data_IF_897794211472
#
_entry.id   IF_897794211472
#
_cell.length_a   1.000
_cell.length_b   1.000
_cell.length_c   1.000
_cell.angle_alpha   90.00
_cell.angle_beta   90.00
_cell.angle_gamma   90.00
#
_symmetry.space_group_name_H-M   'P 1'
#
loop_
_entity.id
_entity.type
_entity.pdbx_description
1 polymer ?
#
# COMPACT_ATOMS: atom_id res chain seq x y z
N UNK A 1 -1.86 -35.13 -51.50
CA UNK A 1 -1.99 -34.97 -50.14
C UNK A 1 -1.18 -33.60 -49.79
N UNK A 2 -1.84 -32.72 -49.37
CA UNK A 2 -1.05 -31.23 -48.93
C UNK A 2 -2.40 -30.79 -47.76
N UNK A 3 -1.62 -30.96 -46.25
CA UNK A 3 -2.18 -31.24 -44.93
C UNK A 3 -1.91 -31.09 -43.80
N UNK A 4 -0.56 -30.83 -43.73
CA UNK A 4 0.02 -30.47 -42.35
C UNK A 4 0.93 -29.09 -42.17
N UNK A 5 0.16 -28.24 -42.50
CA UNK A 5 1.11 -26.80 -42.08
C UNK A 5 -0.07 -25.60 -41.77
N UNK A 6 -0.93 -26.12 -41.23
CA UNK A 6 -2.00 -24.93 -40.68
C UNK A 6 -2.34 -25.28 -39.32
N UNK A 7 -1.71 -25.87 -38.67
CA UNK A 7 -1.93 -26.15 -37.27
C UNK A 7 -1.27 -25.51 -36.13
N UNK A 8 -0.34 -24.42 -36.35
CA UNK A 8 0.69 -24.02 -35.70
C UNK A 8 0.56 -22.40 -35.49
N UNK A 9 0.00 -22.00 -36.63
CA UNK A 9 -0.56 -20.30 -36.56
C UNK A 9 -2.06 -19.75 -35.43
N UNK A 10 -2.37 -21.12 -35.08
CA UNK A 10 -4.17 -20.27 -34.23
C UNK A 10 -3.86 -20.51 -32.84
N UNK A 11 -2.61 -20.71 -32.51
CA UNK A 11 -2.54 -20.93 -31.24
C UNK A 11 -1.76 -19.73 -30.15
N UNK A 12 -0.82 -18.95 -31.49
CA UNK A 12 -0.34 -17.42 -31.05
C UNK A 12 -1.32 -16.28 -31.46
N UNK A 13 -2.39 -15.80 -31.47
CA UNK A 13 -3.62 -14.78 -31.28
C UNK A 13 -4.57 -15.00 -30.53
N UNK A 14 -4.52 -16.28 -29.18
CA UNK A 14 -5.65 -15.89 -28.24
C UNK A 14 -5.16 -15.17 -27.02
N UNK A 15 -4.02 -15.00 -26.83
CA UNK A 15 -3.87 -14.74 -25.36
C UNK A 15 -4.06 -13.14 -25.27
N UNK A 16 -4.36 -12.12 -25.86
CA UNK A 16 -4.41 -11.05 -25.55
C UNK A 16 -5.61 -10.70 -24.67
N UNK A 17 -5.97 -11.33 -24.21
CA UNK A 17 -6.97 -11.43 -22.87
C UNK A 17 -5.72 -10.80 -21.07
N UNK A 18 -5.17 -9.86 -21.40
CA UNK A 18 -4.81 -9.65 -20.22
C UNK A 18 -5.72 -9.21 -19.13
N UNK A 19 -6.22 -10.41 -18.45
CA UNK A 19 -7.08 -10.21 -17.27
C UNK A 19 -6.39 -8.51 -16.81
N UNK A 20 -7.32 -7.50 -16.95
CA UNK A 20 -7.08 -6.74 -16.01
C UNK A 20 -7.29 -6.82 -14.20
N UNK A 21 -5.79 -6.77 -14.05
CA UNK A 21 -5.85 -6.66 -12.87
C UNK A 21 -6.78 -5.22 -11.79
N UNK A 22 -7.28 -5.79 -10.90
CA UNK A 22 -8.25 -4.92 -9.91
C UNK A 22 -6.93 -3.85 -8.77
N UNK A 23 -5.92 -3.53 -9.97
CA UNK A 23 -5.36 -2.62 -9.05
C UNK A 23 -6.34 -1.29 -8.50
N UNK A 24 -7.42 -1.15 -9.04
CA UNK A 24 -8.73 -0.41 -8.48
C UNK A 24 -9.13 -0.29 -7.13
N UNK A 25 -9.24 -1.12 -6.29
CA UNK A 25 -9.50 -1.64 -5.26
C UNK A 25 -8.67 -0.44 -4.48
N UNK A 26 -7.02 -0.60 -4.94
CA UNK A 26 -6.29 0.65 -3.73
C UNK A 26 -6.02 1.82 -4.36
N UNK A 27 -6.48 2.19 -4.95
CA UNK A 27 -6.86 3.66 -5.76
C UNK A 27 -8.33 4.24 -5.58
N UNK A 28 -8.60 4.43 -4.24
CA UNK A 28 -9.68 5.17 -4.17
C UNK A 28 -9.15 6.97 -4.17
N UNK A 29 -8.71 7.20 -5.47
CA UNK A 29 -8.81 8.44 -6.30
C UNK A 29 -10.07 9.37 -6.32
N UNK A 30 -10.22 10.30 -5.89
CA UNK A 30 -11.46 10.82 -6.04
C UNK A 30 -10.61 11.82 -7.05
N UNK A 31 -11.18 11.40 -8.22
CA UNK A 31 -11.02 12.24 -10.20
C UNK A 31 -11.94 13.18 -9.63
N UNK A 32 -11.39 14.90 -9.52
CA UNK A 32 -12.03 15.75 -9.40
C UNK A 32 -10.93 16.70 -10.43
N UNK A 33 -11.35 17.27 -11.76
CA UNK A 33 -10.73 17.95 -12.46
C UNK A 33 -10.87 19.52 -11.82
N UNK A 34 -9.82 20.18 -11.29
CA UNK A 34 -10.23 21.53 -11.28
C UNK A 34 -9.26 22.82 -11.59
N UNK A 35 -9.74 23.48 -12.18
CA UNK A 35 -8.90 24.95 -13.40
C UNK A 35 -7.60 25.59 -12.25
N UNK A 36 -6.44 25.82 -12.85
CA UNK A 36 -5.37 26.39 -12.64
C UNK A 36 -6.32 27.79 -12.67
N UNK A 37 -6.00 28.37 -11.59
CA UNK A 37 -6.45 30.20 -11.48
C UNK A 37 -5.51 30.85 -10.74
N UNK A 38 -4.34 31.19 -11.45
CA UNK A 38 -3.32 32.09 -10.91
C UNK A 38 -4.24 33.61 -10.75
N UNK A 39 -4.11 33.92 -9.03
CA UNK A 39 -4.56 35.28 -8.89
C UNK A 39 -2.88 35.67 -8.25
N UNK A 40 -1.97 36.49 -8.68
CA UNK A 40 -1.24 36.95 -7.92
C UNK A 40 -1.99 38.28 -7.32
N UNK A 41 -1.71 38.78 -5.70
CA UNK A 41 -1.91 40.07 -5.64
C UNK A 41 -1.34 40.27 -4.52
N UNK A 42 -0.60 41.22 -4.26
CA UNK A 42 0.64 41.68 -3.92
C UNK A 42 -0.60 42.24 -2.82
N UNK A 43 -0.78 42.73 -1.47
CA UNK A 43 -0.75 44.06 -0.77
C UNK A 43 0.09 43.62 1.19
N UNK A 44 1.25 44.59 1.49
CA UNK A 44 1.66 44.48 2.08
C UNK A 44 1.05 45.69 3.50
N UNK A 45 0.52 44.79 4.38
CA UNK A 45 1.15 45.73 5.84
C UNK A 45 0.12 45.21 7.36
N UNK A 46 1.09 44.73 8.27
CA UNK A 46 0.73 45.10 9.70
C UNK A 46 -0.31 44.22 10.44
N UNK A 47 0.09 43.89 11.58
CA UNK A 47 -0.42 43.48 12.43
C UNK A 47 -1.70 43.20 13.12
N UNK A 48 -1.89 41.69 12.96
CA UNK A 48 -2.97 41.10 14.19
C UNK A 48 -2.20 39.83 14.40
N UNK A 49 -1.45 39.47 15.88
CA UNK A 49 -1.15 38.41 16.58
C UNK A 49 -2.70 37.60 16.45
N UNK A 50 -2.50 36.90 14.86
CA UNK A 50 -3.53 36.01 15.13
C UNK A 50 -3.26 34.91 15.96
N UNK A 51 -4.31 35.03 17.31
CA UNK A 51 -4.65 33.49 18.08
C UNK A 51 -4.76 32.42 16.81
N UNK A 52 -3.34 31.29 17.43
CA UNK A 52 -3.56 29.90 16.77
C UNK A 52 -4.70 29.58 17.15
N UNK A 53 -6.17 29.59 16.37
CA UNK A 53 -7.49 28.95 16.41
C UNK A 53 -6.99 27.78 16.36
N UNK A 54 -7.21 26.70 17.26
CA UNK A 54 -7.88 25.17 17.03
C UNK A 54 -8.89 25.20 16.17
N UNK A 55 -8.09 25.63 14.83
CA UNK A 55 -9.30 25.05 13.38
C UNK A 55 -9.26 23.96 13.04
N UNK A 56 -9.00 22.66 14.06
CA UNK A 56 -9.58 21.53 13.53
C UNK A 56 -11.07 21.31 14.11
N UNK A 57 -12.33 21.65 13.01
CA UNK A 57 -13.34 20.90 12.96
C UNK A 57 -13.08 19.48 13.34
N UNK A 58 -13.87 18.84 14.28
CA UNK A 58 -13.75 17.13 14.49
C UNK A 58 -13.13 16.43 13.75
N UNK A 59 -12.08 15.88 13.71
CA UNK A 59 -11.51 14.69 13.33
C UNK A 59 -12.32 13.76 12.47
N UNK A 60 -12.48 13.28 11.24
CA UNK A 60 -13.18 12.16 10.87
C UNK A 60 -12.61 11.35 11.44
N UNK A 61 -13.70 10.24 11.92
CA UNK A 61 -13.07 9.02 12.03
C UNK A 61 -14.26 8.33 11.53
N UNK A 62 -13.66 6.94 10.75
CA UNK A 62 -14.21 5.82 9.73
C UNK A 62 -13.80 4.70 10.72
N UNK A 63 -14.57 4.08 10.30
CA UNK A 63 -14.62 2.37 10.41
C UNK A 63 -14.38 1.75 9.34
N UNK A 64 -13.45 0.39 9.10
CA UNK A 64 -13.55 -0.45 8.23
C UNK A 64 -14.16 -1.42 8.07
N UNK A 65 -15.01 -1.52 9.32
CA UNK A 65 -16.56 -2.34 8.91
C UNK A 65 -17.75 -1.90 10.22
N UNK A 66 -18.92 -2.23 9.59
CA UNK A 66 -19.92 -0.90 10.56
C UNK A 66 -19.01 0.58 10.92
N UNK A 67 -20.07 0.91 12.25
CA UNK A 67 -19.90 2.25 12.61
C UNK A 67 -19.81 2.22 13.40
N UNK A 68 -19.01 1.48 14.14
CA UNK A 68 -18.83 1.67 16.11
C UNK A 68 -17.77 0.30 16.10
N UNK A 69 -16.74 0.66 17.62
CA UNK A 69 -15.92 0.44 18.15
C UNK A 69 -15.91 -1.37 18.25
N UNK A 70 -17.21 -1.65 18.66
CA UNK A 70 -18.05 -2.47 19.09
C UNK A 70 -18.33 -3.40 17.33
N UNK A 71 -18.07 -2.86 16.43
CA UNK A 71 -18.00 -3.47 15.16
C UNK A 71 -17.05 -4.12 14.68
N UNK A 72 -15.64 -3.70 14.98
CA UNK A 72 -14.44 -3.96 15.12
C UNK A 72 -13.82 -5.20 15.46
N UNK A 73 -13.10 -6.08 14.53
CA UNK A 73 -12.71 -7.24 15.15
C UNK A 73 -10.95 -6.81 15.90
N UNK A 74 -10.89 -8.03 17.24
CA UNK A 74 -9.61 -7.80 17.71
C UNK A 74 -8.39 -7.62 16.80
N UNK A 75 -7.34 -6.89 16.83
CA UNK A 75 -6.02 -6.81 16.54
C UNK A 75 -5.24 -8.38 16.38
N UNK A 76 -4.47 -8.53 15.57
CA UNK A 76 -3.50 -9.42 15.47
C UNK A 76 -2.22 -8.80 15.95
N UNK A 77 -1.63 -9.83 16.12
CA UNK A 77 0.40 -9.45 16.57
C UNK A 77 0.69 -8.28 15.71
N UNK A 78 1.35 -7.26 16.20
CA UNK A 78 1.49 -6.20 14.80
C UNK A 78 0.61 -5.45 13.40
N UNK A 79 -0.38 -5.99 13.95
CA UNK A 79 -1.73 -5.45 13.13
C UNK A 79 -1.94 -3.70 13.15
N UNK A 80 -2.06 -3.03 12.05
CA UNK A 80 -2.08 -1.75 11.92
C UNK A 80 -3.98 -1.94 12.66
N UNK A 81 -3.99 -0.72 13.53
CA UNK A 81 -4.94 -0.58 14.37
C UNK A 81 -5.61 0.71 13.82
N UNK A 82 -5.12 1.68 13.67
CA UNK A 82 -5.53 2.89 13.07
C UNK A 82 -4.62 3.56 11.30
N UNK A 83 -5.58 4.05 10.70
CA UNK A 83 -4.49 4.47 9.82
C UNK A 83 -5.15 5.69 9.82
N UNK A 84 -4.55 6.74 9.73
CA UNK A 84 -4.83 8.03 9.75
C UNK A 84 -3.69 9.00 8.21
N UNK A 85 -4.98 9.60 7.43
CA UNK A 85 -4.65 10.25 6.37
C UNK A 85 -4.35 11.52 6.49
N UNK A 86 -2.91 12.11 6.47
CA UNK A 86 -3.04 13.74 6.55
C UNK A 86 -2.63 14.45 5.08
N UNK A 87 -2.89 13.95 3.61
CA UNK A 87 -3.08 14.19 2.26
C UNK A 87 -3.57 15.59 2.25
N UNK A 88 -4.73 15.56 2.86
CA UNK A 88 -5.79 16.72 2.61
C UNK A 88 -6.33 16.69 4.23
N UNK A 89 -7.94 16.92 4.17
CA UNK A 89 -8.03 17.23 5.61
C UNK A 89 -7.97 15.63 6.19
N UNK A 90 -7.70 16.05 7.27
CA UNK A 90 -6.75 15.06 8.09
C UNK A 90 -8.29 13.83 8.79
N UNK A 91 -8.14 12.25 8.40
CA UNK A 91 -8.97 11.54 8.76
C UNK A 91 -8.37 10.06 9.92
N UNK A 92 -9.15 9.73 10.48
CA UNK A 92 -8.71 8.42 11.11
C UNK A 92 -9.68 7.04 10.54
N UNK A 93 -8.98 6.66 10.16
CA UNK A 93 -9.91 4.56 9.69
C UNK A 93 -9.55 3.85 10.74
N UNK A 94 -10.42 3.14 11.53
CA UNK A 94 -10.56 2.25 12.62
C UNK A 94 -10.42 1.43 12.11
N UNK A 95 -9.34 0.12 12.25
CA UNK A 95 -8.96 -1.32 12.10
C UNK A 95 -9.63 -2.18 12.49
N UNK A 96 -9.01 -2.13 14.27
CA UNK A 96 -9.27 -3.25 14.93
C UNK A 96 -8.87 -2.55 16.47
N UNK A 97 -9.29 -3.47 17.26
CA UNK A 97 -9.37 -3.39 18.79
C UNK A 97 -8.16 -3.73 19.42
N UNK A 98 -6.94 -2.95 20.01
CA UNK A 98 -6.09 -3.60 20.92
C UNK A 98 -6.40 -4.29 22.02
N UNK A 99 -5.78 -5.65 21.74
CA UNK A 99 -5.76 -6.45 23.40
C UNK A 99 -5.53 -6.10 24.49
N UNK A 100 -5.84 -6.57 25.35
CA UNK A 100 -4.83 -6.20 26.80
C UNK A 100 -5.48 -5.34 27.53
N UNK A 101 -6.86 -4.19 27.53
CA UNK A 101 -7.31 -3.49 27.80
C UNK A 101 -6.02 -2.16 27.30
N UNK A 102 -5.73 -2.06 26.27
CA UNK A 102 -4.73 -1.07 25.67
C UNK A 102 -5.72 -0.29 24.44
N UNK A 103 -5.74 0.84 24.42
CA UNK A 103 -6.51 1.49 23.24
C UNK A 103 -5.35 2.20 22.29
N UNK A 104 -5.66 1.91 21.24
CA UNK A 104 -5.23 2.25 19.88
C UNK A 104 -5.24 4.14 20.17
N UNK A 105 -3.52 4.30 19.42
CA UNK A 105 -3.53 5.92 18.94
C UNK A 105 -4.58 6.79 18.57
N UNK A 106 -4.62 7.37 18.91
CA UNK A 106 -5.79 8.67 17.72
C UNK A 106 -4.57 10.01 17.55
N UNK A 107 -4.01 9.97 18.59
CA UNK A 107 -2.61 11.47 17.96
C UNK A 107 -2.61 11.36 16.71
N UNK A 108 -2.57 12.72 16.30
CA UNK A 108 -1.69 13.25 14.78
C UNK A 108 -0.72 13.33 15.14
N UNK A 109 0.43 13.01 15.90
CA UNK A 109 1.57 13.21 16.48
C UNK A 109 2.21 11.91 15.66
N UNK A 110 3.50 12.09 15.39
CA UNK A 110 4.08 10.61 15.42
C UNK A 110 5.68 10.35 16.28
N UNK A 111 5.68 11.36 17.64
CA UNK A 111 6.69 10.57 18.53
C UNK A 111 5.93 10.00 19.85
N UNK A 112 4.79 9.42 19.84
CA UNK A 112 4.13 8.47 20.90
C UNK A 112 4.99 7.10 20.39
N UNK A 113 6.00 6.56 19.56
CA UNK A 113 6.13 5.52 19.85
C UNK A 113 5.25 4.05 19.27
N UNK A 114 4.26 4.20 18.82
CA UNK A 114 3.15 3.69 18.04
C UNK A 114 2.94 3.95 16.51
N UNK A 115 3.72 5.08 15.48
CA UNK A 115 3.14 5.32 14.79
C UNK A 115 4.23 4.72 13.73
N UNK A 116 4.00 4.65 13.03
CA UNK A 116 4.97 4.10 11.53
C UNK A 116 4.37 5.12 10.34
N UNK A 117 5.37 5.75 9.97
CA UNK A 117 4.97 6.43 8.73
C UNK A 117 5.47 6.22 7.41
N UNK A 118 4.41 6.29 6.43
CA UNK A 118 4.67 5.92 4.84
C UNK A 118 4.06 7.23 3.97
N UNK A 119 4.95 7.88 3.24
CA UNK A 119 4.28 9.20 2.52
C UNK A 119 3.72 10.06 3.06
N UNK A 120 2.98 10.35 3.03
CA UNK A 120 1.46 11.17 3.87
C UNK A 120 0.61 10.02 5.03
N UNK A 121 0.53 8.93 4.47
CA UNK A 121 0.27 8.14 5.64
C UNK A 121 0.50 8.11 6.97
N UNK A 122 -0.16 7.84 8.19
CA UNK A 122 -0.02 7.11 9.80
C UNK A 122 -0.19 5.95 10.11
N UNK A 123 0.39 5.07 10.06
CA UNK A 123 -0.24 3.91 10.44
C UNK A 123 0.15 3.58 11.88
N UNK A 124 -0.64 3.27 12.75
CA UNK A 124 -0.79 3.29 14.38
C UNK A 124 -0.79 1.94 14.61
N UNK A 125 0.17 1.40 15.76
CA UNK A 125 -0.17 0.19 16.28
C UNK A 125 -0.12 -0.04 17.79
N UNK A 126 -1.18 -1.51 18.09
CA UNK A 126 -1.05 -1.44 20.05
C UNK A 126 0.47 -1.72 19.98
N UNK A 127 1.59 -2.42 19.60
CA UNK A 127 2.80 -2.24 20.06
C UNK A 127 3.36 -1.28 19.71
N UNK A 128 4.60 -1.20 20.66
CA UNK A 128 5.11 -0.28 20.22
C UNK A 128 6.49 -0.52 19.01
N UNK A 129 6.55 0.58 18.39
CA UNK A 129 7.31 0.39 17.21
C UNK A 129 8.76 0.22 16.63
N UNK A 130 9.50 0.59 17.90
CA UNK A 130 10.88 0.22 18.13
C UNK A 130 11.33 -1.13 17.89
N UNK A 131 10.21 -2.08 18.60
CA UNK A 131 10.55 -3.43 18.42
C UNK A 131 11.05 -3.81 17.03
N UNK A 132 10.49 -3.46 16.20
CA UNK A 132 10.00 -3.63 14.41
C UNK A 132 11.79 -3.77 13.39
N UNK A 133 12.38 -4.94 13.41
CA UNK A 133 13.37 -4.94 12.82
C UNK A 133 13.58 -3.69 11.50
N UNK A 134 14.37 -3.30 10.42
CA UNK A 134 15.13 -2.49 9.10
C UNK A 134 14.53 -4.12 8.68
N UNK A 135 13.91 -3.65 6.98
CA UNK A 135 13.83 -4.67 6.02
C UNK A 135 15.19 -4.17 5.35
N UNK A 136 15.77 -5.53 4.48
CA UNK A 136 16.58 -5.55 3.28
C UNK A 136 15.77 -5.00 2.05
N UNK A 137 16.22 -4.19 1.39
CA UNK A 137 15.64 -4.38 -0.13
C UNK A 137 15.60 -5.40 -0.63
N UNK A 138 14.04 -5.80 -1.24
CA UNK A 138 14.05 -6.79 -2.26
C UNK A 138 13.47 -8.27 -1.65
N UNK A 139 13.93 -8.38 -0.54
CA UNK A 139 14.04 -9.66 -0.22
C UNK A 139 13.12 -9.49 1.42
N UNK A 140 13.08 -8.84 1.91
CA UNK A 140 12.54 -8.82 3.31
C UNK A 140 10.70 -8.38 2.76
N UNK A 141 9.67 -9.04 3.57
CA UNK A 141 8.38 -8.42 2.96
C UNK A 141 8.12 -7.00 4.17
N UNK A 142 8.00 -6.12 3.63
CA UNK A 142 7.88 -5.40 5.09
C UNK A 142 6.19 -5.09 5.52
N UNK A 143 5.62 -5.57 4.77
CA UNK A 143 3.80 -5.42 5.45
C UNK A 143 3.58 -6.69 4.51
N UNK A 144 2.01 -7.18 4.93
CA UNK A 144 1.21 -8.33 4.25
C UNK A 144 0.06 -7.63 4.97
N UNK A 145 -1.46 -7.67 3.75
CA UNK A 145 -2.27 -7.22 3.66
C UNK A 145 -3.50 -8.43 3.40
N UNK A 146 -3.82 -8.89 4.48
CA UNK A 146 -5.12 -10.12 4.40
C UNK A 146 -6.27 -9.52 4.58
N UNK A 147 -7.00 -10.07 2.92
CA UNK A 147 -8.60 -9.66 3.06
C UNK A 147 -9.25 -10.95 3.14
N UNK A 148 -10.35 -10.50 4.39
CA UNK A 148 -11.22 -11.95 4.85
C UNK A 148 -12.26 -11.88 3.96
N UNK A 149 -12.62 -12.78 4.11
CA UNK A 149 -14.36 -13.11 3.26
C UNK A 149 -15.41 -12.14 4.31
N UNK A 150 -15.44 -11.76 5.29
CA UNK A 150 -16.29 -10.73 6.29
C UNK A 150 -16.02 -9.42 5.67
N UNK A 151 -15.56 -8.90 4.67
CA UNK A 151 -14.92 -7.40 4.15
C UNK A 151 -14.15 -7.00 5.42
N UNK A 152 -13.09 -7.44 6.24
CA UNK A 152 -12.31 -7.22 7.02
C UNK A 152 -10.85 -7.35 6.32
N UNK A 153 -9.95 -5.99 6.68
CA UNK A 153 -8.78 -6.15 5.89
C UNK A 153 -7.71 -6.45 7.51
N UNK A 154 -6.92 -7.22 7.06
CA UNK A 154 -5.74 -7.16 8.16
C UNK A 154 -4.11 -6.81 7.54
N UNK A 155 -3.65 -5.41 8.23
CA UNK A 155 -2.70 -5.32 7.68
C UNK A 155 -1.27 -5.04 8.81
N UNK A 156 -0.52 -6.22 8.63
CA UNK A 156 0.41 -6.98 9.45
C UNK A 156 1.60 -6.00 9.18
N UNK A 157 2.70 -5.26 10.07
CA UNK A 157 3.78 -4.98 10.07
C UNK A 157 5.01 -5.83 10.13
N UNK A 158 5.67 -6.29 9.20
CA UNK A 158 6.61 -7.12 10.02
C UNK A 158 8.28 -6.55 9.96
N UNK A 159 8.33 -5.29 9.74
CA UNK A 159 9.99 -5.27 9.05
C UNK A 159 9.97 -3.37 8.75
N UNK A 160 10.72 -2.45 9.54
CA UNK A 160 10.53 -1.03 9.11
C UNK A 160 11.52 -0.89 7.16
N UNK A 161 10.99 -0.45 6.22
CA UNK A 161 11.48 -0.01 5.09
C UNK A 161 12.71 1.06 5.60
N UNK A 162 14.11 0.91 5.23
CA UNK A 162 14.96 1.76 4.48
C UNK A 162 14.65 3.39 4.69
N UNK A 163 15.31 4.25 4.85
CA UNK A 163 14.31 5.51 4.32
C UNK A 163 14.54 5.91 3.04
N UNK A 164 13.88 6.83 2.62
CA UNK A 164 13.39 6.75 0.87
C UNK A 164 13.51 5.87 0.27
N UNK A 165 12.23 4.67 0.63
CA UNK A 165 12.12 3.76 -0.24
C UNK A 165 10.44 3.40 -0.46
N UNK A 166 10.36 2.94 -1.39
CA UNK A 166 8.87 2.83 -1.63
C UNK A 166 8.73 1.41 -1.79
N UNK A 167 7.32 1.15 -0.51
CA UNK A 167 6.67 0.07 -0.99
C UNK A 167 6.24 -0.85 -1.91
N UNK A 168 5.94 -1.92 -2.25
CA UNK A 168 5.51 -2.08 -3.62
C UNK A 168 5.40 -3.70 -3.29
N UNK A 169 4.41 -4.25 -4.14
CA UNK A 169 3.69 -5.94 -4.01
C UNK A 169 4.07 -6.62 -4.70
N UNK A 170 4.63 -7.69 -3.92
CA UNK A 170 5.55 -8.92 -4.59
C UNK A 170 5.11 -9.73 -5.04
N UNK A 171 3.98 -10.86 -4.19
CA UNK A 171 3.17 -11.60 -4.54
C UNK A 171 1.84 -11.85 -3.75
N UNK A 172 1.25 -12.36 -4.41
CA UNK A 172 0.07 -12.72 -3.42
C UNK A 172 -0.88 -14.19 -3.16
N UNK A 173 -0.64 -14.30 -2.38
CA UNK A 173 -1.06 -15.86 -1.69
C UNK A 173 -2.79 -15.97 -1.79
N UNK A 174 -3.05 -16.85 -1.76
CA UNK A 174 -4.32 -17.46 -1.27
C UNK A 174 -3.93 -18.49 -0.08
N UNK A 175 -5.21 -18.21 0.94
CA UNK A 175 -5.27 -18.97 2.25
C UNK A 175 -6.24 -19.61 2.41
N UNK A 176 -6.07 -21.19 2.43
CA UNK A 176 -7.61 -21.51 3.24
C UNK A 176 -7.87 -21.65 4.40
N UNK A 177 -9.30 -21.48 4.85
CA UNK A 177 -9.66 -21.04 6.22
C UNK A 177 -10.55 -22.34 6.89
N UNK A 178 -10.48 -22.97 7.91
CA UNK A 178 -11.03 -23.92 8.50
C UNK A 178 -12.49 -23.94 7.81
N UNK A 179 -13.28 -22.71 7.56
CA UNK A 179 -14.49 -23.12 6.89
C UNK A 179 -14.74 -23.25 5.91
N UNK A 180 -13.51 -23.60 4.71
CA UNK A 180 -13.71 -23.80 3.42
C UNK A 180 -13.80 -22.53 2.57
N UNK A 181 -13.59 -21.00 3.61
CA UNK A 181 -13.76 -19.71 2.60
C UNK A 181 -12.00 -19.33 2.54
N UNK A 182 -12.34 -19.23 1.46
CA UNK A 182 -11.02 -18.19 0.84
C UNK A 182 -10.62 -16.90 1.34
N UNK A 183 -9.29 -16.71 2.00
CA UNK A 183 -8.60 -15.24 2.01
C UNK A 183 -7.50 -14.89 1.17
N UNK A 184 -7.53 -13.66 0.80
CA UNK A 184 -6.13 -13.59 -0.43
C UNK A 184 -5.42 -12.05 0.78
N UNK A 185 -3.86 -12.85 0.62
CA UNK A 185 -2.69 -12.24 0.94
C UNK A 185 -1.89 -11.57 0.23
N UNK A 186 -1.83 -10.48 0.42
CA UNK A 186 -1.13 -9.85 -0.33
C UNK A 186 0.80 -9.16 0.26
N UNK A 187 1.53 -9.27 0.10
CA UNK A 187 2.86 -9.28 0.16
C UNK A 187 3.70 -8.04 -0.65
N UNK A 188 4.05 -7.13 0.51
CA UNK A 188 5.06 -5.64 0.32
C UNK A 188 6.22 -5.89 0.80
N UNK A 189 7.32 -5.41 -0.14
CA UNK A 189 8.47 -5.26 0.34
C UNK A 189 9.03 -3.70 -0.42
N UNK A 190 10.00 -3.51 0.35
CA UNK A 190 10.99 -2.31 -0.06
C UNK A 190 11.63 -2.38 -1.27
N UNK A 191 11.35 -1.07 -1.94
CA UNK A 191 12.73 -0.60 -3.22
C UNK A 191 13.31 0.73 -2.62
N UNK A 192 14.35 1.02 -3.24
CA UNK A 192 14.97 2.18 -3.33
C UNK A 192 14.01 2.95 -4.20
N UNK A 193 14.06 4.67 -3.84
CA UNK A 193 13.31 5.00 -4.60
C UNK A 193 13.81 6.04 -6.01
N UNK A 194 15.07 5.76 -6.35
CA UNK A 194 15.88 5.88 -7.37
C UNK A 194 15.79 4.47 -8.49
N UNK A 195 15.22 3.38 -7.84
CA UNK A 195 15.24 1.80 -8.77
C UNK A 195 13.64 1.81 -8.31
N UNK A 196 12.73 2.40 -9.19
CA UNK A 196 11.49 2.18 -9.63
C UNK A 196 11.51 0.47 -9.90
N UNK A 197 10.88 -0.22 -9.36
CA UNK A 197 10.87 -2.08 -9.63
C UNK A 197 10.42 -2.28 -11.12
N UNK A 198 10.29 -1.18 -12.24
CA UNK A 198 10.10 -1.02 -13.67
C UNK A 198 11.05 -0.77 -14.01
N UNK A 199 12.17 -0.74 -12.99
CA UNK A 199 13.75 -0.61 -14.25
C UNK A 199 14.36 -1.99 -13.65
N UNK A 200 13.92 -2.69 -12.38
CA UNK A 200 14.48 -4.21 -12.60
C UNK A 200 13.54 -5.41 -13.09
N UNK A 201 12.36 -5.09 -13.75
CA UNK A 201 12.01 -5.93 -14.49
C UNK A 201 13.01 -5.88 -15.98
N UNK A 202 12.69 -4.77 -16.21
CA UNK A 202 13.64 -4.15 -17.25
C UNK A 202 15.04 -4.67 -17.54
N UNK A 203 15.73 -4.55 -16.71
CA UNK A 203 16.97 -5.07 -16.48
C UNK A 203 17.09 -6.43 -16.67
N UNK A 204 16.08 -7.30 -16.23
CA UNK A 204 16.06 -8.92 -15.93
C UNK A 204 15.37 -9.51 -17.47
N UNK A 205 14.44 -8.64 -18.15
CA UNK A 205 14.00 -8.98 -19.50
C UNK A 205 15.03 -8.29 -20.93
N UNK A 206 16.08 -7.83 -20.12
CA UNK A 206 17.18 -7.22 -20.76
C UNK A 206 18.45 -8.17 -21.07
N UNK A 207 18.56 -8.72 -19.44
CA UNK A 207 19.55 -9.99 -19.40
C UNK A 207 19.24 -11.15 -20.09
N UNK A 208 17.98 -11.46 -20.37
CA UNK A 208 17.53 -12.88 -21.53
C UNK A 208 17.76 -12.88 -22.42
N UNK A 209 17.27 -11.31 -22.95
CA UNK A 209 17.72 -11.27 -24.38
C UNK A 209 19.04 -11.22 -24.88
N UNK A 210 19.96 -10.91 -24.13
CA UNK A 210 21.59 -11.18 -24.30
C UNK A 210 21.62 -12.56 -24.42
N UNK A 211 21.23 -13.20 -23.92
CA UNK A 211 21.89 -14.93 -23.83
C UNK A 211 21.14 -15.61 -24.68
N UNK A 212 20.20 -15.07 -25.57
CA UNK A 212 19.62 -15.43 -26.73
C UNK A 212 20.12 -14.77 -28.33
N UNK A 213 21.09 -13.96 -28.17
CA UNK A 213 21.68 -13.40 -29.18
C UNK A 213 23.29 -13.65 -29.06
N UNK A 214 23.65 -14.98 -29.72
CA UNK A 214 24.91 -15.31 -30.31
C UNK A 214 24.48 -15.88 -31.60
N UNK A 215 25.40 -15.12 -32.59
CA UNK A 215 25.51 -15.34 -34.13
C UNK A 215 26.70 -16.46 -33.83
N UNK A 216 26.25 -17.60 -33.95
CA UNK A 216 28.01 -18.38 -34.25
C UNK A 216 27.98 -18.25 -35.85
N UNK A 217 29.01 -17.27 -36.35
CA UNK A 217 29.18 -17.24 -37.15
C UNK A 217 31.02 -18.03 -37.35
N UNK A 218 31.49 -19.12 -37.56
CA UNK A 218 32.78 -19.36 -38.34
C UNK A 218 33.25 -20.58 -38.77
N UNK A 219 33.11 -20.87 -40.21
CA UNK A 219 34.40 -21.83 -40.82
C UNK A 219 33.46 -23.02 -41.13
#
# INVERSE_FOLDING_TARGET
>A
MYLEGLTFFVLFFSCTLSTRLPLEVFQHQPSEQHHHHHRINHNSANFHRKKTHDDSGPVKILYQVGNSESDLPECNYRSICNKVDLYDTPWIEKQCRCTGGKTCSTSMQTDDGYTFVEKTRQYKMCEPVKKIPRCRYFRDTTWSITLYPNNVTDQEVHCHCPRNSLTYLIKRNVIHMPDDQLAFQYLFSCSPQTVSVLFKVRFVVLSTFRLLGSPAIIA
#
